data_IF_359199813008
#
_entry.id   IF_359199813008
#
_cell.length_a   1.000
_cell.length_b   1.000
_cell.length_c   1.000
_cell.angle_alpha   90.00
_cell.angle_beta   90.00
_cell.angle_gamma   90.00
#
_symmetry.space_group_name_H-M   'P 1'
#
loop_
_entity.id
_entity.type
_entity.pdbx_description
1 polymer ?
#
# COMPACT_ATOMS: atom_id res chain seq x y z
N UNK A 1 13.31 5.31 -62.34
CA UNK A 1 14.17 4.20 -62.74
C UNK A 1 15.08 4.24 -61.29
N UNK A 2 15.00 3.31 -61.32
CA UNK A 2 14.33 2.01 -60.57
C UNK A 2 15.38 1.06 -59.71
N UNK A 3 14.35 0.82 -59.00
CA UNK A 3 14.48 -0.99 -58.40
C UNK A 3 16.01 -1.38 -57.69
N UNK A 4 15.77 -1.76 -56.56
CA UNK A 4 16.85 -3.16 -56.12
C UNK A 4 16.19 -3.61 -55.21
N UNK A 5 14.61 -4.44 -55.23
CA UNK A 5 13.84 -5.61 -54.37
C UNK A 5 14.80 -7.19 -55.02
N UNK A 6 15.14 -8.06 -54.14
CA UNK A 6 15.53 -9.37 -54.69
C UNK A 6 16.12 -9.91 -53.63
N UNK A 7 15.99 -11.72 -52.53
CA UNK A 7 14.94 -11.80 -52.39
C UNK A 7 14.92 -13.23 -51.21
N UNK A 8 14.23 -13.84 -50.83
CA UNK A 8 14.24 -14.98 -50.11
C UNK A 8 16.29 -15.94 -50.55
N UNK A 9 16.29 -16.65 -49.31
CA UNK A 9 15.07 -18.31 -49.30
C UNK A 9 15.16 -19.01 -47.98
N UNK A 10 15.11 -19.69 -47.54
CA UNK A 10 14.75 -21.23 -46.72
C UNK A 10 15.95 -21.44 -45.72
N UNK A 11 16.01 -22.55 -44.69
CA UNK A 11 15.28 -23.53 -44.59
C UNK A 11 14.49 -24.11 -43.04
N UNK A 12 13.66 -24.84 -43.07
CA UNK A 12 13.07 -24.90 -41.78
C UNK A 12 13.75 -26.48 -41.82
N UNK A 13 13.57 -27.24 -40.84
CA UNK A 13 13.49 -28.90 -40.07
C UNK A 13 14.79 -29.76 -40.83
N UNK A 14 15.40 -30.29 -39.99
CA UNK A 14 15.46 -32.04 -39.99
C UNK A 14 16.13 -32.41 -38.69
N UNK A 15 15.79 -32.90 -37.49
CA UNK A 15 15.42 -34.47 -37.49
C UNK A 15 17.23 -35.04 -37.24
N UNK A 16 17.64 -35.11 -35.56
CA UNK A 16 18.08 -36.83 -35.54
C UNK A 16 19.50 -37.36 -35.39
N UNK A 17 20.13 -38.16 -34.42
CA UNK A 17 20.62 -39.20 -33.91
C UNK A 17 21.89 -39.20 -34.13
N UNK A 18 22.86 -39.21 -33.45
CA UNK A 18 23.32 -40.72 -32.97
C UNK A 18 24.74 -40.22 -32.08
N UNK A 19 25.10 -40.69 -31.09
CA UNK A 19 26.27 -41.37 -30.51
C UNK A 19 27.28 -40.81 -29.51
N UNK A 20 27.10 -41.54 -28.08
CA UNK A 20 27.93 -42.06 -27.22
C UNK A 20 29.27 -41.16 -26.85
N UNK A 21 29.46 -41.04 -25.59
CA UNK A 21 29.84 -41.82 -24.50
C UNK A 21 30.53 -40.44 -23.60
N UNK A 22 30.31 -40.27 -22.04
CA UNK A 22 30.42 -41.07 -21.26
C UNK A 22 30.00 -40.64 -19.59
N UNK A 23 29.69 -41.22 -18.62
CA UNK A 23 29.62 -41.65 -17.10
C UNK A 23 29.84 -40.15 -16.49
N UNK A 24 29.88 -40.08 -14.91
CA UNK A 24 28.53 -40.96 -14.00
C UNK A 24 28.65 -40.20 -12.87
N UNK A 25 27.42 -40.80 -12.23
CA UNK A 25 27.30 -40.74 -10.34
C UNK A 25 27.21 -39.47 -10.11
N UNK A 26 25.99 -39.27 -8.98
CA UNK A 26 25.03 -39.91 -8.06
C UNK A 26 23.94 -38.99 -7.91
N UNK A 27 22.36 -39.84 -8.01
CA UNK A 27 21.53 -40.30 -6.94
C UNK A 27 21.19 -39.82 -6.40
N UNK A 28 19.99 -39.90 -5.59
CA UNK A 28 18.73 -40.43 -6.03
C UNK A 28 17.21 -40.17 -5.31
N UNK A 29 16.01 -39.89 -5.74
CA UNK A 29 14.87 -39.55 -5.38
C UNK A 29 13.84 -40.62 -5.57
N UNK A 30 13.06 -40.56 -4.45
CA UNK A 30 11.71 -40.85 -4.98
C UNK A 30 11.05 -42.69 -4.69
N UNK A 31 9.90 -42.16 -4.38
CA UNK A 31 8.74 -43.15 -3.88
C UNK A 31 8.25 -44.14 -5.24
N UNK A 32 8.06 -45.14 -5.14
CA UNK A 32 6.62 -45.71 -4.83
C UNK A 32 6.18 -46.85 -4.98
N UNK A 33 4.52 -47.24 -3.72
CA UNK A 33 4.19 -48.22 -4.22
C UNK A 33 4.19 -50.16 -4.50
N UNK A 34 3.85 -50.51 -3.78
CA UNK A 34 2.54 -51.63 -3.28
C UNK A 34 2.50 -53.41 -4.42
N UNK A 35 2.29 -53.96 -3.37
CA UNK A 35 1.83 -55.47 -3.58
C UNK A 35 3.18 -56.27 -3.86
N UNK A 36 3.30 -57.88 -3.23
CA UNK A 36 2.12 -58.98 -3.25
C UNK A 36 2.70 -59.84 -2.22
N UNK A 37 1.96 -60.62 -1.74
CA UNK A 37 1.77 -61.79 -1.11
C UNK A 37 2.64 -62.85 -1.24
N UNK A 38 2.49 -63.82 0.04
CA UNK A 38 2.79 -65.54 -0.01
C UNK A 38 4.27 -65.67 0.62
N UNK A 39 3.72 -66.35 1.87
CA UNK A 39 4.69 -67.79 1.78
C UNK A 39 6.33 -67.96 1.75
N UNK A 40 6.99 -68.45 2.62
CA UNK A 40 7.36 -69.92 2.75
C UNK A 40 8.33 -69.68 3.85
N UNK A 41 7.79 -71.15 4.45
CA UNK A 41 8.48 -71.88 5.41
C UNK A 41 9.63 -71.85 6.62
N UNK A 42 10.00 -72.51 7.73
CA UNK A 42 10.43 -73.90 7.91
C UNK A 42 12.11 -73.41 8.89
N UNK A 43 11.40 -73.65 9.89
CA UNK A 43 13.11 -73.77 10.63
C UNK A 43 13.38 -73.05 11.88
N UNK A 44 13.94 -74.08 13.08
CA UNK A 44 13.85 -75.63 13.52
C UNK A 44 14.13 -75.58 15.14
N UNK A 45 13.49 -76.06 15.95
CA UNK A 45 13.94 -76.81 17.45
C UNK A 45 14.75 -75.71 18.49
N UNK A 46 14.00 -75.63 19.84
CA UNK A 46 14.25 -77.15 20.25
C UNK A 46 13.40 -76.49 21.66
N UNK A 47 12.53 -77.44 22.63
CA UNK A 47 11.94 -77.84 23.43
C UNK A 47 12.68 -77.64 24.58
N UNK A 48 12.02 -78.12 26.01
CA UNK A 48 10.84 -77.81 26.53
C UNK A 48 10.42 -77.58 27.91
N UNK A 49 9.18 -77.82 28.64
CA UNK A 49 8.80 -78.34 30.02
C UNK A 49 8.58 -77.36 31.67
N UNK A 50 8.28 -76.83 31.95
CA UNK A 50 7.22 -77.45 32.80
C UNK A 50 6.36 -77.55 33.45
N UNK A 51 5.56 -78.60 33.59
CA UNK A 51 3.78 -78.37 34.01
C UNK A 51 4.21 -77.51 35.31
N UNK A 52 2.66 -76.86 35.82
CA UNK A 52 1.92 -77.24 36.97
C UNK A 52 0.71 -76.25 36.62
N UNK A 53 -0.45 -77.44 36.06
CA UNK A 53 -2.45 -76.86 36.59
C UNK A 53 -2.26 -76.59 38.07
N UNK A 54 -3.29 -75.40 37.92
CA UNK A 54 -4.62 -75.82 38.28
C UNK A 54 -5.81 -74.36 38.57
N UNK A 55 -7.23 -74.80 38.63
CA UNK A 55 -8.04 -74.27 38.89
C UNK A 55 -8.60 -72.44 38.97
N UNK A 56 -9.80 -71.79 38.67
CA UNK A 56 -9.90 -70.56 38.61
C UNK A 56 -10.76 -70.80 39.96
N UNK A 57 -10.21 -69.40 40.76
CA UNK A 57 -11.31 -69.69 41.63
C UNK A 57 -12.25 -68.08 41.26
N UNK A 58 -13.32 -67.71 41.51
CA UNK A 58 -13.92 -66.27 41.52
C UNK A 58 -13.64 -65.80 42.70
N UNK A 59 -13.20 -64.48 42.11
CA UNK A 59 -13.74 -63.39 43.82
C UNK A 59 -13.30 -62.11 42.84
N UNK A 60 -14.75 -61.15 43.44
CA UNK A 60 -14.91 -59.95 42.71
C UNK A 60 -14.11 -58.97 43.55
N UNK A 61 -13.44 -58.14 42.33
CA UNK A 61 -12.45 -56.95 42.60
C UNK A 61 -12.79 -56.29 41.80
N UNK A 62 -14.01 -55.19 42.32
CA UNK A 62 -13.68 -53.54 42.11
C UNK A 62 -12.73 -52.54 40.82
N UNK A 63 -13.40 -52.16 40.52
CA UNK A 63 -13.12 -51.13 39.51
C UNK A 63 -12.12 -49.86 39.94
N UNK A 64 -10.62 -49.98 39.41
CA UNK A 64 -10.10 -48.75 39.34
C UNK A 64 -10.39 -47.91 37.79
N UNK A 65 -10.89 -47.54 37.22
CA UNK A 65 -10.96 -46.64 35.84
C UNK A 65 -10.27 -44.97 36.30
N UNK A 66 -11.06 -44.63 37.80
CA UNK A 66 -11.22 -43.73 38.52
C UNK A 66 -10.23 -42.72 38.40
N UNK A 67 -9.08 -43.43 38.95
CA UNK A 67 -7.50 -42.50 39.26
C UNK A 67 -7.45 -41.88 37.07
N UNK A 68 -7.14 -42.75 36.74
CA UNK A 68 -6.79 -42.26 35.33
C UNK A 68 -7.63 -41.26 34.24
N UNK A 69 -9.17 -41.43 34.76
CA UNK A 69 -9.66 -40.83 34.50
C UNK A 69 -10.08 -39.31 34.97
N UNK A 70 -9.57 -39.48 35.96
CA UNK A 70 -9.53 -38.20 37.03
C UNK A 70 -8.28 -37.27 36.42
N UNK A 71 -7.21 -37.80 36.22
CA UNK A 71 -5.97 -37.31 36.11
C UNK A 71 -6.12 -36.95 34.36
N UNK A 72 -6.62 -37.51 33.22
CA UNK A 72 -6.54 -36.95 31.92
C UNK A 72 -7.80 -36.02 32.04
N UNK A 73 -9.02 -35.81 32.71
CA UNK A 73 -9.36 -34.82 33.24
C UNK A 73 -8.99 -33.38 33.23
N UNK A 74 -8.27 -33.56 35.00
CA UNK A 74 -7.51 -32.88 35.05
C UNK A 74 -6.21 -31.79 34.31
N UNK A 75 -5.40 -32.97 33.59
CA UNK A 75 -4.78 -32.82 32.38
C UNK A 75 -5.08 -31.74 31.26
N UNK A 76 -6.41 -32.34 31.30
CA UNK A 76 -7.97 -31.33 30.29
C UNK A 76 -7.75 -30.18 30.55
N UNK A 77 -8.15 -30.08 31.91
CA UNK A 77 -8.65 -28.53 32.79
C UNK A 77 -7.54 -28.19 32.99
N UNK A 78 -6.36 -28.10 33.06
CA UNK A 78 -5.02 -27.59 33.26
C UNK A 78 -4.56 -27.49 32.04
N UNK A 79 -4.68 -27.58 30.86
CA UNK A 79 -4.53 -27.11 29.31
C UNK A 79 -5.55 -26.15 28.79
N UNK A 80 -6.79 -26.43 29.12
CA UNK A 80 -7.99 -25.32 28.93
C UNK A 80 -7.78 -23.75 29.96
N UNK A 81 -7.44 -24.26 31.01
CA UNK A 81 -6.86 -23.20 31.62
C UNK A 81 -5.19 -22.50 31.71
N UNK A 82 -4.48 -23.18 30.90
CA UNK A 82 -3.84 -22.52 30.46
C UNK A 82 -3.31 -21.82 29.64
N UNK A 83 -4.39 -22.32 28.26
CA UNK A 83 -4.89 -21.93 27.12
C UNK A 83 -5.79 -20.82 27.16
N UNK A 84 -6.42 -20.71 28.63
CA UNK A 84 -7.05 -19.80 28.86
C UNK A 84 -6.52 -18.56 29.31
N UNK A 85 -5.82 -18.61 30.29
CA UNK A 85 -4.90 -17.78 30.83
C UNK A 85 -3.47 -17.27 29.68
N UNK A 86 -2.70 -18.10 28.84
CA UNK A 86 -2.27 -17.76 28.16
C UNK A 86 -3.11 -16.59 26.77
N UNK A 87 -4.32 -17.08 25.99
CA UNK A 87 -5.10 -16.04 25.85
C UNK A 87 -5.61 -14.45 26.67
N UNK A 88 -5.58 -14.72 27.73
CA UNK A 88 -5.94 -13.75 28.46
C UNK A 88 -4.73 -12.77 28.66
N UNK A 89 -3.70 -13.65 29.27
CA UNK A 89 -2.23 -12.43 28.80
C UNK A 89 -2.06 -11.85 27.59
N UNK A 90 -2.54 -12.70 26.06
CA UNK A 90 -2.23 -11.99 25.51
C UNK A 90 -3.24 -10.68 25.36
N UNK A 91 -4.71 -11.40 25.34
CA UNK A 91 -5.18 -10.01 25.77
C UNK A 91 -5.30 -8.75 26.60
N UNK A 92 -4.08 -8.90 27.64
CA UNK A 92 -3.75 -7.95 28.28
C UNK A 92 -2.26 -7.25 28.09
N UNK A 93 -1.68 -8.26 27.42
CA UNK A 93 -0.29 -7.19 26.38
C UNK A 93 -0.26 -8.39 25.16
N UNK A 94 -1.04 -7.47 23.80
CA UNK A 94 -0.58 -7.88 22.73
C UNK A 94 0.60 -8.25 22.67
N UNK A 95 1.81 -7.51 22.89
CA UNK A 95 3.22 -7.75 22.60
C UNK A 95 4.27 -9.08 23.21
N UNK A 96 3.11 -9.51 23.72
CA UNK A 96 3.77 -11.38 24.13
C UNK A 96 3.62 -12.71 22.63
N UNK A 97 2.71 -12.21 22.20
CA UNK A 97 2.97 -12.78 20.74
C UNK A 97 4.66 -13.12 19.88
N UNK A 98 4.58 -14.17 19.74
CA UNK A 98 5.81 -15.13 19.15
C UNK A 98 6.60 -14.05 17.86
N UNK A 99 5.38 -13.66 16.91
CA UNK A 99 5.39 -12.57 15.67
C UNK A 99 6.18 -11.30 16.46
N UNK A 100 5.46 -10.80 17.33
CA UNK A 100 5.86 -9.64 17.93
C UNK A 100 7.13 -9.10 18.78
N UNK A 101 7.83 -10.45 19.04
CA UNK A 101 9.03 -10.66 19.54
C UNK A 101 10.31 -10.94 18.36
N UNK A 102 9.39 -11.34 17.41
CA UNK A 102 10.45 -11.84 15.94
C UNK A 102 10.84 -10.35 15.20
N UNK A 103 9.72 -9.48 15.16
CA UNK A 103 9.55 -8.49 14.63
C UNK A 103 10.29 -7.34 15.46
N UNK A 104 10.15 -7.31 16.77
CA UNK A 104 11.03 -6.08 17.50
C UNK A 104 12.53 -6.81 17.42
N UNK A 105 12.94 -7.63 17.48
CA UNK A 105 14.60 -8.01 17.09
C UNK A 105 14.71 -7.60 16.01
N UNK A 106 13.98 -7.77 15.14
CA UNK A 106 14.54 -7.81 13.91
C UNK A 106 14.67 -6.21 13.35
N UNK A 107 13.81 -5.58 13.83
CA UNK A 107 13.59 -3.75 14.30
C UNK A 107 15.11 -3.38 15.20
N UNK A 108 15.11 -3.88 16.02
CA UNK A 108 16.51 -3.79 16.67
C UNK A 108 17.83 -3.97 16.03
N UNK A 109 17.50 -4.85 15.07
CA UNK A 109 18.63 -5.57 14.36
C UNK A 109 18.77 -4.32 13.08
N UNK A 110 17.70 -4.49 12.40
CA UNK A 110 17.74 -3.02 11.45
C UNK A 110 17.97 -1.90 12.14
N UNK A 111 17.70 -1.43 13.50
CA UNK A 111 18.21 0.03 13.91
C UNK A 111 20.04 -0.30 14.27
N UNK A 112 20.17 -1.16 14.46
CA UNK A 112 22.13 -1.12 15.16
C UNK A 112 22.49 -1.53 13.39
N UNK A 113 21.92 -1.99 12.84
CA UNK A 113 22.60 -1.60 11.04
C UNK A 113 22.73 -0.66 10.70
N UNK A 114 21.40 -0.05 10.73
CA UNK A 114 21.15 1.49 10.36
C UNK A 114 21.91 2.33 10.76
N UNK A 115 22.17 2.39 12.24
CA UNK A 115 23.32 3.44 13.22
C UNK A 115 24.88 3.35 13.04
N UNK A 116 25.23 2.36 12.48
CA UNK A 116 26.79 1.93 11.48
C UNK A 116 26.92 2.25 10.65
N UNK A 117 25.96 2.74 9.82
CA UNK A 117 26.14 3.50 8.77
C UNK A 117 26.71 5.06 8.45
N UNK A 118 27.20 5.34 7.51
CA UNK A 118 28.19 7.08 7.90
C UNK A 118 27.32 8.07 6.81
N UNK A 119 25.99 7.24 6.13
CA UNK A 119 24.82 8.38 6.08
C UNK A 119 24.17 8.66 6.62
N UNK A 120 23.58 7.88 8.03
CA UNK A 120 22.37 8.11 8.77
C UNK A 120 22.97 9.24 10.02
N UNK A 121 21.97 9.89 10.28
CA UNK A 121 22.74 10.85 11.17
C UNK A 121 21.96 10.69 12.47
N UNK A 122 20.91 10.63 12.42
CA UNK A 122 20.42 9.36 13.75
C UNK A 122 19.32 8.30 13.27
N UNK A 123 19.09 7.58 14.65
CA UNK A 123 18.00 6.25 14.56
C UNK A 123 17.46 6.25 15.86
N UNK A 124 15.81 6.32 15.62
CA UNK A 124 15.03 6.13 16.82
C UNK A 124 14.32 4.84 16.13
N UNK A 125 13.84 3.98 17.59
CA UNK A 125 13.02 2.44 17.68
C UNK A 125 11.26 2.83 18.18
N UNK A 126 10.76 2.91 17.24
CA UNK A 126 9.37 2.59 18.40
C UNK A 126 8.76 1.11 18.62
N UNK A 127 9.20 0.44 19.48
CA UNK A 127 8.64 -0.51 19.58
C UNK A 127 7.17 -0.77 20.01
N UNK A 128 6.61 0.02 20.42
CA UNK A 128 5.18 -0.09 20.00
C UNK A 128 4.30 0.40 18.38
N UNK A 129 3.44 -0.93 18.22
CA UNK A 129 2.70 -0.54 17.00
C UNK A 129 2.53 1.21 17.08
N UNK A 130 2.91 1.57 15.54
CA UNK A 130 2.82 3.12 15.50
C UNK A 130 0.73 2.64 14.71
N UNK A 131 0.44 3.64 14.55
CA UNK A 131 -1.01 3.83 14.10
C UNK A 131 -1.13 4.13 12.66
N UNK A 132 0.28 4.34 11.89
CA UNK A 132 0.35 4.27 10.76
C UNK A 132 0.99 2.84 10.02
N UNK A 133 1.71 2.16 11.06
CA UNK A 133 2.60 0.96 10.92
C UNK A 133 1.85 -0.27 10.35
N UNK A 134 0.63 -0.35 10.26
CA UNK A 134 0.14 -1.73 11.01
C UNK A 134 1.04 -2.39 12.44
N UNK A 135 0.28 -3.39 12.56
CA UNK A 135 0.97 -4.07 13.56
C UNK A 135 2.11 -4.74 13.79
N UNK A 136 3.18 -3.82 12.78
CA UNK A 136 4.48 -3.97 13.00
C UNK A 136 5.42 -2.52 13.97
N UNK A 137 6.47 -3.16 14.53
CA UNK A 137 7.45 -2.25 14.60
C UNK A 137 8.41 -1.49 13.63
N UNK A 138 8.28 0.15 14.09
CA UNK A 138 9.29 1.34 13.30
C UNK A 138 10.42 1.41 14.08
N UNK A 139 10.65 1.73 12.88
CA UNK A 139 12.68 2.27 12.67
C UNK A 139 12.34 3.71 11.98
N UNK A 140 12.27 4.73 12.84
CA UNK A 140 12.51 5.82 12.21
C UNK A 140 14.10 6.75 12.31
N UNK A 141 14.05 6.75 10.69
CA UNK A 141 15.52 7.21 10.33
C UNK A 141 15.77 8.43 10.09
N UNK A 142 17.04 9.27 10.10
CA UNK A 142 17.49 10.28 9.53
C UNK A 142 18.45 9.93 8.92
N UNK A 143 18.85 10.43 7.32
CA UNK A 143 19.71 10.31 6.45
C UNK A 143 20.26 11.63 6.98
N UNK A 144 21.72 11.89 6.29
CA UNK A 144 21.93 12.99 5.77
C UNK A 144 21.37 13.74 4.68
N UNK A 145 21.87 14.98 4.91
CA UNK A 145 20.94 15.77 3.68
C UNK A 145 22.23 15.65 2.53
N UNK A 146 21.18 15.46 1.42
CA UNK A 146 22.39 15.59 -0.02
C UNK A 146 22.07 13.74 -0.35
N UNK A 147 22.02 12.97 0.36
CA UNK A 147 22.01 10.86 0.48
C UNK A 147 20.93 11.24 -0.59
N UNK A 148 21.76 10.18 -1.96
CA UNK A 148 20.70 10.24 -2.95
C UNK A 148 19.74 9.06 -2.85
N UNK A 149 18.58 8.91 -3.85
CA UNK A 149 18.06 7.95 -3.76
C UNK A 149 18.21 6.86 -3.99
N UNK A 150 19.03 6.61 -4.94
CA UNK A 150 19.78 5.27 -4.72
C UNK A 150 20.57 4.59 -4.06
N UNK A 151 21.04 5.83 -3.11
CA UNK A 151 21.78 5.20 -1.81
C UNK A 151 21.24 4.53 -0.81
N UNK A 152 19.87 5.62 -0.53
CA UNK A 152 18.88 5.67 0.22
C UNK A 152 18.43 3.93 0.00
N UNK A 153 17.72 3.46 -1.08
CA UNK A 153 17.23 2.69 -2.00
C UNK A 153 18.46 1.67 -1.38
N UNK A 154 19.12 1.52 -1.62
CA UNK A 154 20.46 0.11 -1.44
C UNK A 154 20.86 0.51 0.58
N UNK A 155 21.18 1.02 1.32
CA UNK A 155 20.55 1.36 2.04
C UNK A 155 19.41 0.18 2.89
N UNK A 156 18.45 0.96 2.47
CA UNK A 156 16.72 -0.01 2.85
C UNK A 156 17.27 -1.36 2.76
N UNK A 157 17.80 -1.98 1.23
CA UNK A 157 17.79 -3.28 1.03
C UNK A 157 18.82 -4.29 1.48
N UNK A 158 20.09 -2.89 1.86
CA UNK A 158 21.15 -4.01 3.24
C UNK A 158 20.48 -4.17 4.31
N UNK A 159 19.73 -3.19 4.77
CA UNK A 159 18.97 -3.11 6.12
C UNK A 159 17.82 -4.46 6.02
N UNK A 160 17.37 -4.78 5.06
CA UNK A 160 16.35 -5.75 5.21
C UNK A 160 17.30 -7.27 5.24
N UNK A 161 18.04 -7.10 4.63
CA UNK A 161 19.33 -8.29 4.25
C UNK A 161 19.21 -8.62 5.60
N UNK A 162 20.38 -7.14 6.46
CA UNK A 162 21.05 -7.72 7.64
C UNK A 162 19.41 -7.95 8.64
N UNK A 163 18.44 -7.57 9.03
CA UNK A 163 17.57 -7.76 9.65
C UNK A 163 16.81 -9.04 9.89
N UNK A 164 16.24 -9.07 8.16
CA UNK A 164 15.52 -10.36 8.29
C UNK A 164 16.20 -11.73 7.46
N UNK A 165 17.51 -11.12 7.09
CA UNK A 165 18.38 -12.33 6.41
C UNK A 165 17.04 -13.37 5.37
N UNK A 166 17.16 -14.82 5.42
CA UNK A 166 16.59 -15.82 5.04
C UNK A 166 14.63 -16.04 5.52
N UNK A 167 14.51 -14.76 6.11
CA UNK A 167 12.80 -15.26 6.82
C UNK A 167 12.08 -15.08 5.30
N UNK A 168 10.57 -15.97 5.41
CA UNK A 168 10.03 -15.94 4.47
C UNK A 168 8.54 -15.17 3.87
N UNK A 169 9.07 -14.34 4.76
CA UNK A 169 8.10 -13.26 5.10
C UNK A 169 6.77 -13.07 5.83
N UNK A 170 6.61 -13.63 6.79
CA UNK A 170 6.34 -13.81 8.08
C UNK A 170 6.70 -12.50 9.04
N UNK A 171 7.94 -11.91 9.00
CA UNK A 171 8.46 -11.08 9.71
C UNK A 171 8.20 -9.48 9.15
N UNK A 172 7.49 -8.88 9.59
CA UNK A 172 7.70 -7.28 8.76
C UNK A 172 8.31 -6.17 10.35
N UNK A 173 8.91 -5.51 9.73
CA UNK A 173 9.32 -3.96 10.16
C UNK A 173 8.94 -2.70 9.05
N UNK A 174 8.71 -1.54 9.92
CA UNK A 174 8.27 -0.78 9.11
C UNK A 174 9.81 0.22 9.11
N UNK A 175 10.24 1.01 8.38
CA UNK A 175 11.32 2.08 8.31
C UNK A 175 10.59 2.90 8.21
N UNK A 176 10.80 4.68 8.58
CA UNK A 176 10.50 5.45 8.30
C UNK A 176 11.73 6.66 7.82
N UNK A 177 11.86 6.81 6.66
CA UNK A 177 13.24 7.36 6.22
C UNK A 177 12.99 9.18 6.14
N UNK A 178 13.97 10.04 6.67
CA UNK A 178 13.74 11.90 6.60
C UNK A 178 14.78 12.00 6.24
N UNK A 179 14.93 12.92 5.51
CA UNK A 179 15.94 13.16 4.88
C UNK A 179 15.67 14.90 3.62
N UNK A 180 16.69 15.88 3.28
CA UNK A 180 16.38 16.57 2.06
C UNK A 180 17.67 15.91 0.97
N UNK A 181 17.04 16.09 -0.18
CA UNK A 181 17.32 15.83 -1.22
C UNK A 181 17.15 16.45 -2.63
N UNK A 182 18.22 17.04 -2.86
CA UNK A 182 17.81 18.08 -4.44
C UNK A 182 16.85 18.66 -4.59
N UNK A 183 16.84 19.45 -2.59
CA UNK A 183 15.51 20.77 -2.51
C UNK A 183 13.84 20.31 -2.12
N UNK A 184 14.10 18.59 -2.20
CA UNK A 184 12.72 17.94 -1.81
C UNK A 184 13.16 17.63 -0.87
N UNK A 185 12.00 17.61 0.60
CA UNK A 185 12.54 17.26 1.71
C UNK A 185 11.46 16.04 2.08
N UNK A 186 11.67 15.12 1.99
CA UNK A 186 11.63 13.11 2.18
C UNK A 186 10.86 13.07 4.05
N UNK A 187 9.83 12.35 4.05
CA UNK A 187 9.25 11.69 4.71
C UNK A 187 8.22 10.49 4.78
N UNK A 188 9.47 9.65 4.15
CA UNK A 188 8.57 8.07 3.41
C UNK A 188 9.11 7.03 4.55
N UNK A 189 7.38 6.60 4.70
CA UNK A 189 7.59 5.42 5.20
C UNK A 189 7.53 3.88 4.12
N UNK A 190 8.37 3.27 4.50
CA UNK A 190 8.62 1.54 3.51
C UNK A 190 8.33 0.39 4.36
N UNK A 191 7.02 -0.62 4.51
CA UNK A 191 6.78 -1.89 4.63
C UNK A 191 8.07 -2.73 4.34
N UNK A 192 9.44 -3.06 5.05
CA UNK A 192 10.24 -4.29 4.79
C UNK A 192 9.83 -5.26 5.44
N UNK A 193 9.34 -5.77 4.02
CA UNK A 193 9.51 -7.65 4.14
C UNK A 193 10.42 -8.42 3.49
N UNK A 194 10.38 -9.60 3.27
CA UNK A 194 11.18 -10.30 2.60
C UNK A 194 11.97 -10.24 1.01
N UNK A 195 11.08 -9.68 0.72
CA UNK A 195 11.77 -8.89 -0.97
C UNK A 195 12.74 -7.59 -1.11
N UNK A 196 13.81 -7.44 -0.84
CA UNK A 196 14.37 -6.68 -1.45
C UNK A 196 14.08 -6.04 -2.91
N UNK A 197 13.65 -6.49 -3.63
CA UNK A 197 13.11 -6.52 -5.07
C UNK A 197 11.89 -5.57 -4.85
N UNK A 198 11.00 -5.72 -4.01
CA UNK A 198 9.45 -5.07 -3.83
C UNK A 198 9.58 -3.66 -3.34
N UNK A 199 11.14 -3.70 -2.14
CA UNK A 199 11.05 -2.42 -1.59
C UNK A 199 11.90 -1.33 -2.86
N UNK A 200 12.89 -2.07 -4.01
CA UNK A 200 13.55 -1.12 -4.38
C UNK A 200 12.46 -0.56 -5.48
N UNK A 201 11.37 -1.31 -5.83
CA UNK A 201 10.63 -0.82 -7.20
C UNK A 201 9.43 0.46 -6.41
N UNK A 202 9.18 0.39 -4.69
CA UNK A 202 8.21 1.17 -4.10
C UNK A 202 8.96 2.27 -3.78
N UNK A 203 10.52 2.23 -3.48
CA UNK A 203 11.10 3.44 -3.12
C UNK A 203 11.20 4.01 -4.43
N UNK A 204 11.76 3.60 -5.68
CA UNK A 204 11.94 4.28 -7.15
C UNK A 204 10.48 5.20 -7.76
N UNK A 205 9.48 4.38 -6.91
CA UNK A 205 8.13 4.69 -7.26
C UNK A 205 7.92 5.97 -6.78
N UNK A 206 7.95 6.29 -5.57
CA UNK A 206 7.29 6.81 -4.70
C UNK A 206 8.26 8.03 -4.72
N UNK A 207 9.61 8.13 -4.66
CA UNK A 207 10.97 9.20 -5.00
C UNK A 207 10.94 10.03 -6.33
N UNK A 208 10.53 9.20 -7.18
CA UNK A 208 10.10 9.36 -9.19
C UNK A 208 10.39 11.06 -9.34
N UNK A 209 9.84 11.65 -8.12
CA UNK A 209 9.92 12.95 -8.43
C UNK A 209 10.71 14.13 -7.56
N UNK A 210 11.53 13.22 -6.89
CA UNK A 210 12.56 13.83 -6.35
C UNK A 210 13.56 15.29 -7.48
N UNK A 211 13.70 16.43 -6.86
CA UNK A 211 14.16 17.68 -7.46
C UNK A 211 13.39 18.54 -8.28
N UNK A 212 11.97 17.11 -8.37
CA UNK A 212 10.81 18.67 -9.00
C UNK A 212 10.20 18.82 -7.98
N UNK A 213 10.00 18.64 -7.03
CA UNK A 213 8.66 18.53 -5.56
C UNK A 213 9.16 19.40 -4.51
N UNK A 214 8.63 20.16 -4.00
CA UNK A 214 9.05 20.75 -2.39
C UNK A 214 8.98 19.27 -1.50
N UNK A 215 8.07 18.91 -1.22
CA UNK A 215 8.02 17.80 -0.44
C UNK A 215 7.47 16.10 -0.97
N UNK A 216 7.85 15.25 -0.67
CA UNK A 216 7.29 13.42 -0.36
C UNK A 216 7.13 13.19 0.60
N UNK A 217 5.46 12.56 1.19
CA UNK A 217 5.37 12.56 2.16
C UNK A 217 4.63 11.09 2.19
N UNK A 218 5.08 9.80 3.05
CA UNK A 218 4.47 8.54 2.91
C UNK A 218 4.08 8.55 4.51
N UNK A 219 2.72 8.74 4.87
CA UNK A 219 2.75 8.73 6.31
C UNK A 219 2.65 7.10 6.53
N UNK A 220 2.06 6.45 6.08
CA UNK A 220 2.03 4.57 6.31
C UNK A 220 1.60 4.02 5.29
N UNK A 221 1.70 2.64 5.06
CA UNK A 221 1.32 1.86 3.61
C UNK A 221 0.23 2.12 3.54
N UNK A 222 -0.51 1.47 3.93
CA UNK A 222 -2.18 2.14 3.52
C UNK A 222 -2.52 3.49 2.93
N UNK A 223 -1.19 4.69 3.74
CA UNK A 223 -2.16 6.01 3.44
C UNK A 223 -1.50 6.18 2.15
N UNK A 224 -2.43 7.17 1.30
CA UNK A 224 -2.12 8.02 0.11
C UNK A 224 -0.49 8.55 0.53
N UNK A 225 0.21 8.58 -0.84
CA UNK A 225 1.31 8.56 -0.91
C UNK A 225 1.14 10.67 -1.50
N UNK A 226 1.85 11.64 -0.48
CA UNK A 226 1.43 12.92 -0.56
C UNK A 226 2.83 13.65 -1.36
N UNK A 227 2.30 14.47 -2.43
CA UNK A 227 3.37 15.21 -3.50
C UNK A 227 3.00 16.37 -3.04
N UNK A 228 4.01 17.88 -2.33
CA UNK A 228 3.74 18.93 -2.28
C UNK A 228 4.91 19.52 -3.63
N UNK A 229 4.31 20.42 -4.46
CA UNK A 229 5.16 21.13 -5.78
C UNK A 229 5.28 22.08 -5.06
N UNK A 230 4.59 22.49 -3.90
CA UNK A 230 5.11 24.38 -3.36
C UNK A 230 4.61 25.45 -3.94
N UNK A 231 4.95 26.17 -4.41
CA UNK A 231 4.78 27.45 -4.83
C UNK A 231 5.34 27.76 -6.00
N UNK A 232 4.35 27.17 -6.94
CA UNK A 232 4.13 27.45 -8.73
C UNK A 232 3.95 28.81 -9.29
N UNK A 233 4.45 28.90 -10.21
CA UNK A 233 3.95 29.89 -11.52
C UNK A 233 3.28 29.08 -12.51
N UNK A 234 3.32 27.84 -12.98
CA UNK A 234 2.43 27.52 -13.90
C UNK A 234 2.21 25.67 -13.25
N UNK A 235 0.93 25.15 -13.29
CA UNK A 235 0.48 24.45 -13.60
C UNK A 235 1.84 23.09 -14.01
N UNK A 236 2.45 22.22 -12.82
CA UNK A 236 3.45 20.97 -12.96
C UNK A 236 3.22 20.13 -14.25
N UNK A 237 3.75 19.94 -14.54
CA UNK A 237 3.72 18.88 -15.94
C UNK A 237 3.86 17.79 -15.48
N UNK A 238 4.39 17.07 -14.46
CA UNK A 238 3.97 15.69 -14.17
C UNK A 238 2.67 15.65 -12.91
N UNK A 239 2.04 16.66 -12.65
CA UNK A 239 1.17 16.54 -12.26
C UNK A 239 0.07 15.26 -12.12
N UNK A 240 -0.33 14.86 -13.57
CA UNK A 240 -0.97 13.63 -14.12
C UNK A 240 -0.26 12.68 -14.77
N UNK A 241 0.97 12.50 -14.13
CA UNK A 241 1.86 11.34 -14.34
C UNK A 241 1.37 10.31 -13.45
N UNK A 242 0.87 9.54 -13.85
CA UNK A 242 0.68 8.12 -13.11
C UNK A 242 1.47 7.87 -11.98
N UNK A 243 0.88 7.00 -10.63
CA UNK A 243 1.06 6.68 -9.55
C UNK A 243 1.20 5.34 -9.12
N UNK A 244 0.50 4.76 -10.07
CA UNK A 244 0.14 3.41 -9.65
C UNK A 244 -0.20 3.13 -8.68
N UNK A 245 -0.48 3.65 -7.44
CA UNK A 245 -1.23 3.65 -6.38
C UNK A 245 -2.18 5.36 -5.83
N UNK A 246 -2.95 4.86 -4.90
CA UNK A 246 -3.76 6.51 -4.17
C UNK A 246 -2.70 7.36 -3.77
N UNK A 247 -2.83 8.23 -4.42
CA UNK A 247 -1.64 9.80 -4.24
C UNK A 247 -2.43 11.07 -4.35
N UNK A 248 -1.88 11.73 -3.64
CA UNK A 248 -2.49 13.22 -3.74
C UNK A 248 -1.61 13.60 -3.61
N UNK A 249 -1.50 14.82 -4.79
CA UNK A 249 -0.84 15.78 -4.99
C UNK A 249 -0.83 17.20 -5.00
N UNK A 250 0.00 18.43 -4.28
CA UNK A 250 -0.99 19.56 -4.16
C UNK A 250 0.09 20.94 -4.53
N UNK A 251 -0.21 21.84 -5.09
CA UNK A 251 0.28 22.81 -4.85
C UNK A 251 -0.38 24.44 -4.96
N UNK A 252 0.12 25.27 -4.65
CA UNK A 252 -0.57 26.64 -4.46
C UNK A 252 0.35 27.80 -5.93
N UNK A 253 -0.54 28.36 -6.31
CA UNK A 253 -0.46 28.99 -7.50
C UNK A 253 -1.23 30.07 -7.66
N UNK A 254 -0.82 31.22 -7.82
CA UNK A 254 -1.19 32.92 -7.94
C UNK A 254 -2.17 32.99 -6.33
N UNK A 255 -2.25 32.71 -5.23
CA UNK A 255 -2.58 32.11 -3.73
C UNK A 255 -3.88 31.37 -3.97
N UNK A 256 -3.80 30.50 -4.80
CA UNK A 256 -5.11 29.51 -4.75
C UNK A 256 -4.13 28.28 -4.44
N UNK A 257 -4.62 27.12 -3.47
CA UNK A 257 -4.36 26.05 -3.22
C UNK A 257 -4.81 24.85 -4.02
N UNK A 258 -4.08 23.97 -5.12
CA UNK A 258 -4.30 22.82 -5.55
C UNK A 258 -3.93 21.65 -4.64
N UNK A 259 -5.60 20.54 -5.14
CA UNK A 259 -5.29 19.57 -4.69
C UNK A 259 -5.34 18.50 -5.57
N UNK A 260 -5.26 17.61 -5.77
CA UNK A 260 -5.68 16.63 -6.85
C UNK A 260 -5.21 14.94 -6.33
N UNK A 261 -6.45 14.43 -5.93
CA UNK A 261 -6.11 13.14 -5.30
C UNK A 261 -6.57 11.69 -6.59
N UNK A 262 -5.58 11.51 -7.00
CA UNK A 262 -6.08 9.90 -7.74
C UNK A 262 -6.95 8.85 -7.42
N UNK A 263 -7.02 7.98 -8.74
CA UNK A 263 -7.81 7.20 -8.41
C UNK A 263 -7.13 5.97 -7.89
N UNK A 264 -8.01 4.68 -7.15
CA UNK A 264 -6.74 3.77 -6.71
C UNK A 264 -5.88 2.85 -7.75
N UNK A 265 -5.59 3.13 -8.88
CA UNK A 265 -5.15 3.20 -9.64
C UNK A 265 -3.49 4.06 -9.75
N UNK A 266 -3.44 5.08 -9.57
CA UNK A 266 -2.83 6.21 -9.03
C UNK A 266 -3.47 7.34 -10.46
N UNK A 267 -4.19 6.86 -11.12
CA UNK A 267 -4.34 7.94 -12.54
C UNK A 267 -5.27 9.40 -11.87
N UNK A 268 -5.01 10.16 -12.83
CA UNK A 268 -5.34 11.40 -12.49
C UNK A 268 -6.07 11.85 -13.76
N UNK A 269 -7.39 13.04 -13.26
CA UNK A 269 -7.82 13.70 -14.24
C UNK A 269 -7.27 14.75 -14.53
N UNK A 270 -7.42 15.33 -15.83
CA UNK A 270 -6.52 16.43 -16.16
C UNK A 270 -7.39 17.63 -16.83
N UNK A 271 -8.21 18.81 -15.38
CA UNK A 271 -8.62 19.73 -16.17
C UNK A 271 -7.57 20.68 -16.37
N UNK A 272 -8.19 22.20 -17.04
CA UNK A 272 -7.17 23.32 -17.03
C UNK A 272 -7.56 24.34 -15.96
N UNK A 273 -6.30 23.81 -14.74
CA UNK A 273 -5.64 24.45 -13.45
C UNK A 273 -5.87 25.73 -14.24
N UNK A 274 -4.69 25.74 -14.82
CA UNK A 274 -4.98 27.56 -15.32
C UNK A 274 -5.70 28.26 -15.47
N UNK A 275 -6.75 27.78 -15.86
CA UNK A 275 -7.89 28.64 -16.76
C UNK A 275 -8.48 28.91 -15.38
N UNK A 276 -9.11 27.61 -14.71
CA UNK A 276 -9.90 27.71 -13.50
C UNK A 276 -9.30 28.67 -12.51
N UNK A 277 -8.24 28.85 -12.23
CA UNK A 277 -7.58 29.53 -11.50
C UNK A 277 -7.21 31.42 -12.22
N UNK A 278 -7.40 30.95 -13.28
CA UNK A 278 -7.29 32.83 -13.62
C UNK A 278 -8.95 33.04 -14.02
N UNK A 279 -10.29 32.15 -13.87
CA UNK A 279 -11.30 32.11 -13.92
C UNK A 279 -12.18 32.87 -12.47
N UNK A 280 -11.03 31.80 -11.56
CA UNK A 280 -12.07 31.96 -10.12
C UNK A 280 -11.24 33.41 -9.77
N UNK A 281 -9.77 33.64 -9.89
CA UNK A 281 -8.96 34.78 -9.20
C UNK A 281 -9.85 36.29 -9.83
N UNK A 282 -10.73 36.54 -10.96
CA UNK A 282 -11.92 37.52 -11.29
C UNK A 282 -13.06 38.03 -9.67
N UNK A 283 -13.24 36.35 -9.02
CA UNK A 283 -13.75 36.72 -7.96
C UNK A 283 -13.02 37.07 -6.60
N UNK A 284 -12.22 36.24 -6.62
CA UNK A 284 -11.34 36.12 -5.37
C UNK A 284 -9.99 36.10 -5.12
N UNK A 285 -8.80 36.55 -4.36
CA UNK A 285 -7.40 36.81 -4.45
C UNK A 285 -6.98 35.13 -4.15
N UNK A 286 -7.88 34.48 -3.37
CA UNK A 286 -7.33 33.38 -2.66
C UNK A 286 -8.56 32.19 -2.79
N UNK A 287 -8.37 31.24 -2.95
CA UNK A 287 -9.34 30.67 -2.64
C UNK A 287 -9.08 28.38 -2.76
N UNK A 288 -9.28 27.62 -2.65
CA UNK A 288 -9.42 25.77 -2.89
C UNK A 288 -9.77 25.35 -4.47
N UNK A 289 -8.94 24.91 -4.88
CA UNK A 289 -9.42 24.02 -6.03
C UNK A 289 -9.09 22.45 -5.39
N UNK A 290 -9.93 21.49 -4.99
CA UNK A 290 -10.05 19.75 -5.16
C UNK A 290 -10.46 19.06 -6.16
N UNK A 291 -9.60 18.45 -7.10
CA UNK A 291 -9.77 17.06 -7.28
C UNK A 291 -9.65 16.07 -6.90
N UNK A 292 -10.49 15.66 -6.52
CA UNK A 292 -11.06 13.89 -5.96
C UNK A 292 -11.39 13.47 -7.05
N UNK A 293 -10.58 12.21 -7.77
CA UNK A 293 -10.92 11.84 -9.01
C UNK A 293 -11.55 12.41 -10.34
N UNK A 294 -12.49 12.41 -10.74
CA UNK A 294 -13.58 12.94 -11.34
C UNK A 294 -14.76 14.47 -10.89
N UNK A 295 -14.51 14.37 -9.56
CA UNK A 295 -15.19 15.64 -9.04
C UNK A 295 -14.36 16.70 -8.72
N UNK A 296 -14.27 17.60 -9.66
CA UNK A 296 -13.62 19.24 -9.27
C UNK A 296 -14.57 20.35 -8.45
N UNK A 297 -14.04 20.53 -7.11
CA UNK A 297 -14.29 21.02 -6.05
C UNK A 297 -13.41 22.42 -6.35
N UNK A 298 -14.56 23.92 -6.42
CA UNK A 298 -13.90 25.32 -6.10
C UNK A 298 -14.24 25.56 -5.56
N UNK A 299 -13.51 26.36 -4.30
CA UNK A 299 -14.25 26.95 -3.12
C UNK A 299 -13.50 28.62 -3.11
N UNK A 300 -14.12 29.68 -2.14
CA UNK A 300 -13.14 30.82 -1.89
C UNK A 300 -13.36 31.72 -3.13
N UNK A 301 -15.00 31.53 -3.74
CA UNK A 301 -15.46 32.59 -5.15
C UNK A 301 -15.88 33.91 -4.56
N UNK A 302 -16.12 34.18 -3.45
CA UNK A 302 -16.57 35.29 -2.88
C UNK A 302 -15.84 35.56 -1.44
N UNK A 303 -15.42 37.29 -1.88
CA UNK A 303 -14.59 37.85 -0.83
C UNK A 303 -15.46 38.16 0.61
N UNK A 304 -16.71 38.60 0.37
CA UNK A 304 -17.64 38.54 1.34
C UNK A 304 -18.67 36.99 2.03
N UNK A 305 -17.98 36.23 2.49
CA UNK A 305 -18.77 34.88 3.28
C UNK A 305 -20.58 35.15 3.26
N UNK A 306 -20.79 36.56 3.22
CA UNK A 306 -22.43 36.96 3.65
C UNK A 306 -23.21 36.69 2.38
N UNK A 307 -22.07 37.05 1.17
CA UNK A 307 -23.35 37.14 0.38
C UNK A 307 -22.64 35.84 -0.61
N UNK A 308 -23.49 35.22 -0.78
CA UNK A 308 -23.77 33.95 -1.84
C UNK A 308 -23.02 33.91 -3.00
N UNK A 309 -22.64 32.73 -3.36
CA UNK A 309 -22.16 32.41 -4.93
C UNK A 309 -23.44 33.39 -5.48
N UNK A 310 -22.29 34.20 -6.59
CA UNK A 310 -23.48 34.71 -7.57
C UNK A 310 -22.80 33.65 -9.02
N UNK A 311 -23.54 34.38 -9.83
CA UNK A 311 -23.71 33.66 -10.92
C UNK A 311 -22.35 34.45 -11.91
N UNK A 312 -21.81 35.61 -11.23
CA UNK A 312 -20.79 36.41 -12.49
C UNK A 312 -19.17 35.70 -11.59
N UNK A 313 -19.81 35.29 -10.34
CA UNK A 313 -18.38 34.56 -9.65
C UNK A 313 -18.12 33.05 -9.99
N UNK A 314 -19.42 33.08 -10.05
CA UNK A 314 -19.16 30.93 -11.21
C UNK A 314 -19.29 30.79 -12.14
N UNK A 315 -19.76 31.66 -12.79
CA UNK A 315 -19.93 31.24 -14.58
C UNK A 315 -18.79 31.19 -15.39
N UNK A 316 -17.16 31.98 -14.57
CA UNK A 316 -16.44 32.00 -15.42
C UNK A 316 -15.66 30.66 -15.26
N UNK A 317 -15.92 30.09 -13.92
CA UNK A 317 -15.24 28.95 -13.70
C UNK A 317 -16.01 27.77 -14.33
N UNK A 318 -16.86 28.05 -14.47
CA UNK A 318 -17.54 26.43 -15.34
C UNK A 318 -17.42 26.54 -16.90
N UNK A 319 -17.43 27.72 -17.43
CA UNK A 319 -16.80 27.90 -18.38
C UNK A 319 -15.26 27.83 -18.83
N UNK A 320 -14.31 27.92 -18.11
CA UNK A 320 -13.27 26.98 -17.88
C UNK A 320 -13.13 25.69 -17.90
N UNK A 321 -13.91 25.05 -17.49
CA UNK A 321 -14.25 23.50 -17.78
C UNK A 321 -15.75 23.54 -18.48
N UNK A 322 -16.04 23.93 -19.36
CA UNK A 322 -17.15 23.86 -20.37
C UNK A 322 -17.23 22.20 -20.93
N UNK A 323 -15.76 21.84 -21.50
CA UNK A 323 -16.11 20.48 -21.89
C UNK A 323 -15.76 19.48 -20.85
N UNK A 324 -16.43 19.26 -19.86
CA UNK A 324 -16.36 18.45 -18.87
C UNK A 324 -15.78 17.46 -19.45
N UNK A 325 -16.03 16.58 -20.71
CA UNK A 325 -15.43 15.03 -20.86
C UNK A 325 -14.35 14.99 -21.43
N UNK A 326 -13.38 16.32 -21.91
CA UNK A 326 -11.63 16.42 -22.28
C UNK A 326 -11.76 16.30 -21.38
N UNK A 327 -11.96 17.21 -19.95
CA UNK A 327 -11.74 17.17 -18.59
C UNK A 327 -11.53 16.00 -17.63
N UNK A 328 -12.03 14.99 -17.78
CA UNK A 328 -12.78 13.79 -17.27
C UNK A 328 -13.34 13.67 -16.30
N UNK A 329 -14.07 14.84 -15.86
CA UNK A 329 -14.67 15.38 -14.69
C UNK A 329 -16.71 14.69 -14.79
N UNK A 330 -16.63 14.46 -14.01
CA UNK A 330 -18.25 13.53 -13.94
C UNK A 330 -18.96 14.63 -13.22
N UNK A 331 -18.59 15.78 -12.42
CA UNK A 331 -18.60 16.62 -11.01
C UNK A 331 -17.82 18.09 -10.98
N UNK A 332 -18.63 19.10 -10.72
CA UNK A 332 -18.55 19.77 -10.64
C UNK A 332 -19.12 21.16 -9.53
N UNK A 333 -18.50 21.07 -8.47
CA UNK A 333 -18.82 21.81 -7.20
C UNK A 333 -18.43 22.93 -6.87
N UNK A 334 -18.51 24.03 -6.60
CA UNK A 334 -19.02 25.49 -6.57
C UNK A 334 -19.03 26.18 -4.99
N UNK A 335 -18.97 26.64 -4.57
CA UNK A 335 -18.80 27.09 -3.20
C UNK A 335 -18.11 28.41 -3.01
N UNK A 336 -19.11 29.71 -2.65
CA UNK A 336 -18.61 31.08 -2.22
C UNK A 336 -17.25 31.41 -1.07
N UNK A 337 -17.64 30.08 -0.33
CA UNK A 337 -17.09 30.51 1.46
C UNK A 337 -15.74 29.73 0.81
N UNK A 338 -14.77 29.98 1.53
CA UNK A 338 -13.73 29.13 2.16
C UNK A 338 -13.92 27.76 3.39
N UNK A 339 -13.87 26.91 2.76
CA UNK A 339 -14.09 25.80 3.48
C UNK A 339 -12.91 26.12 4.97
N UNK A 340 -13.46 25.77 6.03
CA UNK A 340 -12.87 25.81 6.96
C UNK A 340 -12.88 24.18 7.95
N UNK A 341 -12.32 23.20 7.43
CA UNK A 341 -11.81 21.85 7.99
C UNK A 341 -12.65 21.26 6.86
N UNK A 342 -13.23 19.60 7.00
CA UNK A 342 -13.85 18.99 7.32
C UNK A 342 -15.41 19.23 7.73
N UNK A 343 -16.16 20.22 7.84
CA UNK A 343 -17.27 21.16 7.89
C UNK A 343 -18.28 20.13 7.15
N UNK A 344 -19.23 19.18 7.23
CA UNK A 344 -20.19 18.50 6.44
C UNK A 344 -21.49 19.67 6.16
N UNK A 345 -21.19 21.22 6.14
CA UNK A 345 -21.65 22.57 5.82
C UNK A 345 -22.34 22.53 4.22
N UNK A 346 -23.39 21.15 3.72
CA UNK A 346 -24.02 21.11 2.85
C UNK A 346 -25.02 22.47 1.96
N UNK A 347 -24.82 22.81 2.98
CA UNK A 347 -25.75 24.51 3.00
C UNK A 347 -25.43 25.51 1.80
N UNK A 348 -24.21 25.12 1.28
CA UNK A 348 -24.21 26.06 0.29
C UNK A 348 -23.36 26.03 -1.16
N UNK A 349 -23.53 24.74 -1.85
CA UNK A 349 -22.70 24.08 -2.71
C UNK A 349 -24.10 24.36 -3.61
N UNK A 350 -23.37 24.63 -4.66
CA UNK A 350 -23.93 24.65 -6.73
C UNK A 350 -23.05 23.83 -7.12
N UNK A 351 -23.75 22.48 -7.56
CA UNK A 351 -23.23 21.24 -8.06
C UNK A 351 -23.83 21.41 -9.66
N UNK A 352 -23.13 20.50 -10.25
CA UNK A 352 -23.46 20.46 -11.96
C UNK A 352 -22.77 19.10 -12.05
N UNK A 353 -23.16 18.26 -12.77
CA UNK A 353 -23.21 16.64 -13.33
C UNK A 353 -22.85 17.28 -14.94
N UNK A 354 -21.95 16.34 -15.12
CA UNK A 354 -21.29 16.24 -16.81
C UNK A 354 -22.40 15.37 -17.37
N UNK A 355 -23.05 15.94 -18.23
CA UNK A 355 -24.00 15.04 -19.31
C UNK A 355 -23.56 15.70 -20.74
N UNK A 356 -23.39 14.60 -21.50
CA UNK A 356 -22.99 14.31 -23.34
C UNK A 356 -21.78 15.62 -23.21
N UNK A 357 -20.76 15.66 -22.67
CA UNK A 357 -19.71 16.52 -22.43
C UNK A 357 -20.35 17.97 -21.92
N UNK A 358 -21.86 18.14 -21.30
CA UNK A 358 -21.73 19.22 -20.85
C UNK A 358 -22.24 19.77 -19.63
N UNK A 359 -22.36 20.92 -18.79
CA UNK A 359 -23.04 20.98 -17.48
C UNK A 359 -24.08 20.73 -17.59
N UNK A 360 -24.65 20.17 -16.37
CA UNK A 360 -26.33 20.49 -16.06
C UNK A 360 -26.39 20.44 -14.56
N UNK A 361 -27.66 20.94 -14.13
CA UNK A 361 -27.58 20.85 -12.75
C UNK A 361 -28.00 19.28 -12.41
N UNK A 362 -27.09 19.34 -11.00
CA UNK A 362 -27.91 17.92 -10.75
C UNK A 362 -29.05 17.35 -9.70
N UNK A 363 -29.91 18.65 -10.05
CA UNK A 363 -31.24 18.07 -9.44
C UNK A 363 -31.94 18.09 -10.87
N UNK A 364 -33.50 17.61 -11.36
CA UNK A 364 -34.37 17.51 -12.03
C UNK A 364 -35.02 18.16 -12.14
N UNK A 365 -34.96 19.66 -10.51
CA UNK A 365 -35.66 20.96 -11.15
C UNK A 365 -34.38 21.63 -10.56
N UNK A 366 -34.10 22.35 -11.79
CA UNK A 366 -32.92 22.80 -11.47
C UNK A 366 -33.63 24.63 -10.68
N UNK A 367 -32.16 24.85 -9.88
CA UNK A 367 -32.60 26.57 -9.34
C UNK A 367 -32.49 27.47 -10.40
N UNK A 368 -33.27 28.51 -10.14
CA UNK A 368 -32.34 29.96 -10.96
C UNK A 368 -31.58 29.85 -10.78
N UNK A 369 -30.89 29.60 -9.86
CA UNK A 369 -29.09 30.13 -9.81
C UNK A 369 -28.64 29.24 -10.57
N UNK A 370 -28.83 28.07 -10.67
CA UNK A 370 -28.15 27.13 -11.41
C UNK A 370 -28.24 27.65 -13.03
N UNK A 371 -29.47 27.90 -13.67
CA UNK A 371 -29.99 28.24 -15.12
C UNK A 371 -29.28 29.31 -15.18
N UNK A 372 -28.99 30.28 -14.15
CA UNK A 372 -28.32 31.76 -14.07
C UNK A 372 -26.59 31.09 -14.65
N UNK A 373 -26.11 30.60 -13.73
CA UNK A 373 -24.75 30.09 -13.84
C UNK A 373 -24.24 29.58 -15.29
N UNK A 374 -25.57 28.54 -15.75
CA UNK A 374 -25.34 27.59 -16.89
C UNK A 374 -25.11 28.76 -18.35
N UNK A 375 -26.54 29.12 -18.25
CA UNK A 375 -26.74 30.44 -19.36
C UNK A 375 -25.32 31.45 -19.69
N UNK A 376 -25.02 32.12 -18.47
CA UNK A 376 -23.54 32.60 -18.62
C UNK A 376 -22.57 32.52 -18.80
N UNK A 377 -22.51 31.29 -18.05
CA UNK A 377 -21.23 30.05 -18.86
C UNK A 377 -21.01 29.83 -20.16
N UNK A 378 -22.45 29.99 -20.55
CA UNK A 378 -22.36 29.86 -22.34
C UNK A 378 -22.00 31.11 -22.94
N UNK A 379 -22.43 32.18 -22.73
CA UNK A 379 -22.20 33.24 -23.18
C UNK A 379 -21.12 34.27 -22.86
N UNK A 380 -19.58 33.58 -21.88
CA UNK A 380 -18.52 33.74 -22.38
C UNK A 380 -17.68 32.36 -23.40
#
# INVERSE_FOLDING_TARGET
MPDKQTDRDQRDSSTSLSSARDQQVAGGDEAATRTDSRLITSGKRHSPSEHQQSAPSHSRGIFKPSRIALVVILSALLGVVGYFAYNLMLMFNPGLEPHSFEERSAARAAAKHLRHDSRVSSVQVFEEESYNSGDAPTVSVHLKDGTSTDTATALLSSTRDKALGDDDGSTQIAITLKWSVEGTDINAFFLISASSHDIATNVQHDLSLVGEVKSIQRPGETLPLQIDYGDVTTPPSSLTTPSGSLTIKTFTMNGWKVTSTSNTDGQFSNPPFDQIITAARQASPTGTIDLDGDTLSVTGLVTDEKKGLTPEAAAPVVHAVADCQAAKLTTLQLNGKLQKGLSSDNDYWITFTCNNGTWASKYDSPSPSDTEILNKAAEL
#
